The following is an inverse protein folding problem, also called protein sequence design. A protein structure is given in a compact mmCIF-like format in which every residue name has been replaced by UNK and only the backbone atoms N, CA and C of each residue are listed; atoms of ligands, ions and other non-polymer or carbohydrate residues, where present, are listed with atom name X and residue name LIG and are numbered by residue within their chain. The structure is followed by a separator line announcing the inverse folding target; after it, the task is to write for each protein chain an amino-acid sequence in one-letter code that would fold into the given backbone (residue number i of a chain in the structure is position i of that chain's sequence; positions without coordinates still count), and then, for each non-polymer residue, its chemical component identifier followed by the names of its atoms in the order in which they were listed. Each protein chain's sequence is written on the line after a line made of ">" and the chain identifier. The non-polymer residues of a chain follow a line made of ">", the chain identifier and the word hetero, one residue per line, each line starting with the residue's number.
data_IF_904475744932
#
_entry.id   IF_904475744932
#
_cell.length_a   1.000
_cell.length_b   1.000
_cell.length_c   1.000
_cell.angle_alpha   90.00
_cell.angle_beta   90.00
_cell.angle_gamma   90.00
#
_symmetry.space_group_name_H-M   'P 1'
#
loop_
_entity.id
_entity.type
_entity.pdbx_description
1 polymer ?
#
# COMPACT_ATOMS: atom_id res chain seq x y z
N UNK A 1 -1.28 -14.12 25.21
CA UNK A 1 -3.14 -13.55 26.51
C UNK A 1 -3.58 -12.39 27.01
N UNK A 2 -2.47 -11.79 28.28
CA UNK A 2 -2.93 -10.83 28.69
C UNK A 2 -3.51 -9.78 27.79
N UNK A 3 -2.71 -9.29 26.86
CA UNK A 3 -2.90 -7.19 26.53
C UNK A 3 -3.41 -7.46 25.55
N UNK A 4 -4.17 -8.94 24.64
CA UNK A 4 -5.45 -9.23 23.73
C UNK A 4 -6.23 -9.15 24.46
N UNK A 5 -6.37 -10.22 25.74
CA UNK A 5 -7.31 -9.83 26.41
C UNK A 5 -7.89 -8.50 27.04
N UNK A 6 -7.09 -7.59 27.48
CA UNK A 6 -7.06 -6.04 27.66
C UNK A 6 -7.55 -5.83 26.94
N UNK A 7 -6.96 -5.72 25.80
CA UNK A 7 -7.82 -4.57 24.41
C UNK A 7 -8.85 -5.03 24.39
N UNK A 8 -9.88 -6.42 24.28
CA UNK A 8 -10.72 -6.77 24.10
C UNK A 8 -11.72 -6.46 25.05
N UNK A 9 -11.57 -6.11 26.21
CA UNK A 9 -12.09 -6.13 27.41
C UNK A 9 -12.32 -4.82 27.30
N UNK A 10 -10.92 -4.13 27.54
CA UNK A 10 -11.78 -2.34 27.15
C UNK A 10 -12.51 -2.04 26.05
N UNK A 11 -12.35 -2.72 24.22
CA UNK A 11 -13.78 -2.82 23.74
C UNK A 11 -14.85 -2.73 23.99
N UNK A 12 -15.07 -4.26 24.71
CA UNK A 12 -16.40 -4.42 25.39
C UNK A 12 -16.84 -3.50 26.52
N UNK A 13 -16.25 -2.90 27.36
CA UNK A 13 -16.87 -2.37 28.69
C UNK A 13 -16.82 -0.61 27.91
N UNK A 14 -15.89 -0.17 27.13
CA UNK A 14 -16.33 1.70 26.76
C UNK A 14 -17.20 1.37 25.81
N UNK A 15 -17.63 0.64 24.79
CA UNK A 15 -18.71 0.42 23.72
C UNK A 15 -20.02 0.33 24.46
N UNK A 16 -20.06 -0.98 25.21
CA UNK A 16 -21.21 -1.33 25.40
C UNK A 16 -21.53 -0.74 26.79
N UNK A 17 -20.21 -1.01 27.77
CA UNK A 17 -20.81 -0.89 29.29
C UNK A 17 -20.91 0.58 29.76
N UNK A 18 -20.07 1.50 28.99
CA UNK A 18 -19.85 2.70 29.25
C UNK A 18 -20.78 3.70 29.20
N UNK A 19 -21.31 4.77 29.54
CA UNK A 19 -22.00 5.92 29.24
C UNK A 19 -22.60 6.45 27.77
N UNK A 20 -23.68 6.14 27.25
CA UNK A 20 -23.87 6.40 26.21
C UNK A 20 -24.15 8.07 25.91
N UNK A 21 -23.66 8.24 24.97
CA UNK A 21 -23.17 9.34 24.17
C UNK A 21 -24.68 10.25 23.93
N UNK A 22 -24.97 11.25 23.83
CA UNK A 22 -25.95 12.45 23.36
C UNK A 22 -26.41 11.83 21.92
N UNK A 23 -25.00 11.59 21.49
CA UNK A 23 -25.20 11.63 19.64
C UNK A 23 -25.93 10.12 19.13
N UNK A 24 -25.90 9.57 20.07
CA UNK A 24 -25.98 7.80 20.04
C UNK A 24 -27.52 7.47 20.88
N UNK A 25 -28.24 8.51 21.11
CA UNK A 25 -29.56 8.28 21.64
C UNK A 25 -30.64 7.40 20.75
N UNK A 26 -30.54 7.66 19.25
CA UNK A 26 -31.32 7.25 18.10
C UNK A 26 -30.95 5.83 17.85
N UNK A 27 -29.97 4.79 18.55
CA UNK A 27 -29.45 3.81 18.06
C UNK A 27 -30.46 2.84 18.34
N UNK A 28 -30.80 1.93 16.82
CA UNK A 28 -31.86 1.01 17.00
C UNK A 28 -30.78 -0.23 16.86
N UNK A 29 -31.81 -1.89 16.86
CA UNK A 29 -30.89 -2.98 16.81
C UNK A 29 -30.58 -3.01 15.74
N UNK A 30 -29.57 -3.98 15.12
CA UNK A 30 -29.67 -4.30 14.08
C UNK A 30 -30.41 -4.76 12.71
N UNK A 31 -30.90 -4.49 11.56
CA UNK A 31 -31.84 -5.23 11.17
C UNK A 31 -31.24 -6.78 10.67
N UNK A 32 -32.18 -7.88 10.64
CA UNK A 32 -32.04 -9.40 10.50
C UNK A 32 -31.21 -9.55 9.60
N UNK A 33 -30.88 -8.76 8.37
CA UNK A 33 -29.90 -8.77 7.37
C UNK A 33 -28.59 -8.99 7.43
N UNK A 34 -28.23 -8.00 8.88
CA UNK A 34 -27.26 -8.15 9.26
C UNK A 34 -27.00 -9.13 10.50
N UNK A 35 -27.94 -9.19 11.17
CA UNK A 35 -27.71 -10.06 12.29
C UNK A 35 -27.64 -11.63 12.09
N UNK A 36 -28.41 -11.76 11.13
CA UNK A 36 -28.09 -13.24 10.47
C UNK A 36 -26.76 -13.98 10.30
N UNK A 37 -25.99 -13.20 9.42
CA UNK A 37 -24.89 -13.69 9.22
C UNK A 37 -23.77 -13.55 10.16
N UNK A 38 -24.35 -12.68 11.72
CA UNK A 38 -23.34 -13.08 12.27
C UNK A 38 -23.53 -14.24 13.34
N UNK A 39 -24.77 -14.21 13.40
CA UNK A 39 -24.99 -15.32 14.24
C UNK A 39 -24.92 -16.57 13.57
N UNK A 40 -24.82 -16.94 12.40
CA UNK A 40 -24.10 -17.92 11.60
C UNK A 40 -23.05 -17.93 12.30
N UNK A 41 -22.08 -16.94 12.26
CA UNK A 41 -20.80 -17.26 11.85
C UNK A 41 -20.23 -17.56 13.44
N UNK A 42 -20.78 -17.30 14.34
CA UNK A 42 -20.76 -17.24 16.29
C UNK A 42 -20.93 -18.39 16.48
N UNK A 43 -21.69 -19.32 15.78
CA UNK A 43 -22.16 -20.77 16.28
C UNK A 43 -21.01 -21.69 15.75
N UNK A 44 -20.35 -21.54 14.12
CA UNK A 44 -19.22 -22.40 14.49
C UNK A 44 -17.44 -21.91 15.10
N UNK A 45 -17.56 -20.11 15.38
CA UNK A 45 -16.47 -19.73 16.45
C UNK A 45 -17.07 -20.65 18.03
N UNK A 46 -17.90 -20.54 18.49
CA UNK A 46 -18.06 -21.78 19.75
C UNK A 46 -17.96 -23.20 19.60
N UNK A 47 -18.46 -23.62 19.08
CA UNK A 47 -18.21 -25.32 18.39
C UNK A 47 -16.75 -25.66 18.10
N UNK A 48 -15.93 -24.67 16.98
CA UNK A 48 -15.38 -25.52 16.39
C UNK A 48 -13.73 -25.51 17.29
N UNK A 49 -14.11 -24.70 18.09
CA UNK A 49 -13.01 -25.16 19.77
C UNK A 49 -12.99 -26.23 20.48
N UNK A 50 -13.91 -26.91 20.56
CA UNK A 50 -14.37 -27.99 21.36
C UNK A 50 -14.25 -29.57 20.18
N UNK A 51 -14.48 -29.28 18.90
CA UNK A 51 -14.23 -30.13 17.56
C UNK A 51 -12.86 -30.31 17.46
N UNK A 52 -12.16 -29.22 17.54
CA UNK A 52 -10.80 -29.08 17.61
C UNK A 52 -9.95 -29.80 18.31
N UNK A 53 -9.98 -29.53 20.03
CA UNK A 53 -10.05 -30.51 21.06
C UNK A 53 -9.74 -31.97 20.88
N UNK A 54 -8.97 -32.48 21.18
CA UNK A 54 -8.59 -34.42 20.90
C UNK A 54 -9.63 -34.54 22.02
N UNK A 55 -10.98 -34.39 22.61
CA UNK A 55 -11.67 -34.82 23.31
C UNK A 55 -11.74 -36.35 23.00
N UNK A 56 -12.19 -36.81 21.62
CA UNK A 56 -12.37 -38.29 21.10
C UNK A 56 -10.94 -38.39 20.64
N UNK A 57 -10.27 -39.81 20.78
CA UNK A 57 -8.84 -40.66 20.27
C UNK A 57 -8.95 -40.50 19.05
N UNK A 58 -9.88 -40.23 18.33
CA UNK A 58 -9.08 -40.09 16.70
C UNK A 58 -8.62 -38.28 16.43
N UNK A 59 -7.74 -37.90 16.94
CA UNK A 59 -6.84 -37.35 16.56
C UNK A 59 -7.19 -35.00 16.16
N UNK A 60 -8.44 -35.33 16.27
CA UNK A 60 -8.35 -33.81 16.23
C UNK A 60 -8.64 -33.54 14.89
N UNK A 61 -9.68 -32.51 14.30
CA UNK A 61 -9.39 -31.74 13.16
C UNK A 61 -7.68 -31.13 12.87
N UNK A 62 -6.98 -31.73 13.47
CA UNK A 62 -5.83 -31.01 13.33
C UNK A 62 -4.77 -32.63 12.79
N UNK A 63 -5.25 -33.52 12.79
CA UNK A 63 -4.91 -34.86 11.74
C UNK A 63 -5.02 -34.38 10.26
N UNK A 64 -5.68 -33.12 9.60
CA UNK A 64 -6.50 -33.29 8.48
C UNK A 64 -5.89 -31.13 7.78
N UNK A 65 -4.60 -31.15 9.24
CA UNK A 65 -3.89 -30.05 8.67
C UNK A 65 -2.56 -29.96 8.43
N UNK A 66 -2.56 -31.26 9.13
CA UNK A 66 -0.65 -31.51 9.11
C UNK A 66 -0.58 -33.12 8.00
N UNK A 67 0.66 -32.60 7.18
CA UNK A 67 0.89 -33.85 6.52
C UNK A 67 2.51 -34.65 7.01
N UNK A 68 2.60 -34.73 7.73
CA UNK A 68 3.82 -35.02 8.48
C UNK A 68 3.61 -35.01 9.95
N UNK A 69 4.13 -36.14 10.44
CA UNK A 69 3.78 -36.36 12.35
C UNK A 69 3.92 -34.85 12.79
N UNK A 70 2.92 -34.50 13.36
CA UNK A 70 2.40 -33.37 14.17
C UNK A 70 2.85 -33.40 15.20
N UNK A 71 3.89 -32.93 15.78
CA UNK A 71 4.24 -33.01 17.08
C UNK A 71 2.83 -33.18 18.20
N UNK A 72 3.51 -34.51 18.68
CA UNK A 72 2.52 -35.13 19.69
C UNK A 72 1.74 -33.42 20.78
N UNK A 73 0.57 -33.30 20.74
CA UNK A 73 -0.17 -32.46 21.07
C UNK A 73 -0.13 -32.62 23.01
N UNK A 74 0.98 -32.02 23.14
CA UNK A 74 1.39 -32.26 24.84
C UNK A 74 0.29 -30.77 25.15
N UNK A 75 -0.66 -30.85 25.92
CA UNK A 75 -1.01 -29.56 25.98
C UNK A 75 -0.26 -29.09 28.08
N UNK A 76 0.47 -28.70 27.47
CA UNK A 76 0.92 -28.37 29.20
C UNK A 76 0.08 -27.70 30.04
N UNK A 77 -0.44 -28.71 30.62
CA UNK A 77 -1.79 -27.59 31.52
C UNK A 77 -1.38 -26.85 32.69
N UNK A 78 0.11 -26.62 33.13
CA UNK A 78 0.88 -25.41 33.60
C UNK A 78 0.25 -24.38 32.75
N UNK A 79 0.69 -24.28 31.67
CA UNK A 79 1.16 -23.30 30.97
C UNK A 79 -0.26 -22.76 30.52
N UNK A 80 -1.19 -23.36 30.15
CA UNK A 80 -2.97 -23.40 29.64
C UNK A 80 -3.41 -23.14 30.75
N UNK A 81 -3.43 -23.28 32.38
CA UNK A 81 -3.78 -22.70 33.53
C UNK A 81 -3.59 -21.31 33.67
N UNK A 82 -2.38 -20.98 33.20
CA UNK A 82 -1.86 -19.77 33.72
C UNK A 82 -2.03 -18.78 32.59
N UNK A 83 -2.09 -19.36 31.62
CA UNK A 83 -2.33 -18.30 30.25
C UNK A 83 -3.58 -17.84 30.32
N UNK A 84 -4.90 -19.02 31.11
CA UNK A 84 -6.13 -18.61 30.90
C UNK A 84 -6.63 -17.55 32.43
N UNK A 85 -5.65 -18.05 33.62
CA UNK A 85 -5.75 -17.04 34.79
C UNK A 85 -5.29 -15.96 34.12
N UNK A 86 -3.93 -15.54 33.41
CA UNK A 86 -3.63 -14.11 32.72
C UNK A 86 -5.26 -13.05 32.37
N UNK A 87 -6.29 -14.07 31.27
CA UNK A 87 -6.71 -13.50 30.66
C UNK A 87 -7.65 -13.40 31.47
N UNK A 88 -8.20 -14.10 32.56
CA UNK A 88 -9.66 -13.87 33.55
C UNK A 88 -8.96 -12.12 34.56
N UNK A 89 -7.51 -12.80 34.78
CA UNK A 89 -6.89 -10.98 35.15
C UNK A 89 -6.96 -10.05 34.46
N UNK A 90 -6.59 -10.00 33.23
CA UNK A 90 -6.63 -8.92 32.18
C UNK A 90 -8.49 -8.40 32.31
N UNK A 91 -9.01 -8.89 32.04
CA UNK A 91 -10.78 -8.85 31.96
C UNK A 91 -11.04 -8.01 33.33
N UNK A 92 -10.64 -8.94 34.50
CA UNK A 92 -11.10 -8.28 35.81
C UNK A 92 -10.30 -6.81 35.81
N UNK A 93 -9.40 -6.72 34.84
CA UNK A 93 -8.48 -5.41 35.03
C UNK A 93 -9.64 -4.54 34.48
N UNK A 94 -9.48 -4.58 32.88
CA UNK A 94 -10.45 -3.79 32.32
C UNK A 94 -11.56 -3.90 32.57
N UNK A 95 -12.53 -4.78 33.68
CA UNK A 95 -13.70 -4.09 33.81
C UNK A 95 -13.77 -3.09 35.27
N UNK A 96 -12.14 -3.31 36.26
CA UNK A 96 -12.41 -2.50 37.21
C UNK A 96 -11.68 -0.69 36.59
N UNK A 97 -11.27 -0.94 35.47
CA UNK A 97 -10.40 0.28 34.86
C UNK A 97 -10.95 1.00 34.14
N UNK A 98 -12.41 0.12 33.16
CA UNK A 98 -12.98 1.08 32.03
C UNK A 98 -14.55 0.81 32.50
N UNK A 99 -15.10 -0.79 33.11
CA UNK A 99 -16.64 -0.69 33.44
C UNK A 99 -16.89 0.30 35.41
N UNK A 100 -16.36 -0.04 36.04
CA UNK A 100 -16.42 0.91 36.94
C UNK A 100 -16.27 2.17 37.38
N UNK A 101 -15.03 2.51 36.33
CA UNK A 101 -14.21 3.67 36.51
C UNK A 101 -13.46 4.06 37.29
N UNK A 102 -13.27 2.79 38.77
CA UNK A 102 -12.54 3.13 39.79
C UNK A 102 -11.06 3.32 39.78
N UNK A 103 -10.32 3.31 38.93
CA UNK A 103 -9.32 3.53 38.49
C UNK A 103 -8.35 4.54 37.24
N UNK A 104 -7.99 5.95 37.92
CA UNK A 104 -7.47 6.93 36.79
C UNK A 104 -6.17 6.36 36.15
N UNK A 105 -6.04 6.06 34.98
CA UNK A 105 -5.05 5.53 34.18
C UNK A 105 -4.14 6.53 34.17
N UNK A 106 -4.32 8.11 34.05
CA UNK A 106 -3.83 9.16 34.32
C UNK A 106 -2.33 9.44 34.79
N UNK A 107 -2.02 8.87 36.03
CA UNK A 107 -0.88 9.10 36.60
C UNK A 107 0.10 7.97 35.50
N UNK A 108 -0.44 7.08 35.23
CA UNK A 108 0.72 5.76 34.61
C UNK A 108 0.84 6.53 33.17
N UNK A 109 -0.13 6.94 32.49
CA UNK A 109 -0.01 7.51 31.27
C UNK A 109 1.18 9.04 31.33
N UNK A 110 0.88 9.86 32.83
CA UNK A 110 2.19 10.72 33.07
C UNK A 110 3.51 9.73 32.71
N UNK A 111 3.96 9.31 33.95
CA UNK A 111 5.14 8.48 34.04
C UNK A 111 5.38 7.84 32.52
N UNK A 112 4.93 7.15 31.82
CA UNK A 112 5.18 6.87 30.24
C UNK A 112 4.12 7.50 29.39
N UNK A 113 4.81 8.56 29.41
CA UNK A 113 4.47 9.38 28.14
C UNK A 113 5.19 9.20 27.11
N UNK A 114 6.33 9.44 26.82
CA UNK A 114 6.74 8.09 25.93
C UNK A 114 6.90 7.16 24.85
N UNK A 115 6.46 6.58 25.89
CA UNK A 115 5.51 4.88 25.46
C UNK A 115 4.14 5.21 24.84
N UNK A 116 3.52 5.80 25.74
CA UNK A 116 1.93 5.91 25.49
C UNK A 116 2.15 6.88 24.02
N UNK A 117 2.39 7.59 23.93
CA UNK A 117 2.67 9.07 22.36
C UNK A 117 2.97 7.82 21.53
N UNK A 118 4.00 6.69 21.72
CA UNK A 118 5.01 5.74 20.65
C UNK A 118 3.71 5.07 20.13
N UNK A 119 2.44 4.31 20.85
CA UNK A 119 1.91 3.50 20.80
C UNK A 119 0.61 3.90 20.40
N UNK A 120 0.15 5.25 20.48
CA UNK A 120 -0.64 6.10 20.47
C UNK A 120 -0.38 6.50 18.63
N UNK A 121 0.76 6.70 18.49
CA UNK A 121 1.00 7.34 17.12
C UNK A 121 1.10 6.30 16.21
N UNK A 122 0.73 5.04 16.28
CA UNK A 122 0.84 3.81 15.71
C UNK A 122 2.47 3.47 15.33
N UNK A 123 3.41 3.49 16.26
CA UNK A 123 5.07 3.56 16.25
C UNK A 123 5.60 4.41 15.25
N UNK A 124 4.60 5.56 14.76
CA UNK A 124 5.08 6.72 13.52
C UNK A 124 5.60 5.75 12.60
N UNK A 125 4.80 4.36 12.34
CA UNK A 125 5.44 4.02 10.94
C UNK A 125 4.29 4.20 9.48
N UNK A 126 3.24 4.89 9.81
CA UNK A 126 2.54 5.61 9.04
C UNK A 126 2.75 6.89 8.61
N UNK A 127 3.21 7.43 9.49
CA UNK A 127 4.40 8.44 8.92
C UNK A 127 5.46 8.56 7.64
N UNK A 128 5.99 7.81 8.72
CA UNK A 128 7.49 7.72 7.87
C UNK A 128 6.75 6.39 6.41
N UNK A 129 6.39 5.68 6.52
CA UNK A 129 6.01 5.23 5.08
C UNK A 129 5.24 6.44 3.91
N UNK A 130 4.47 7.30 4.65
CA UNK A 130 3.37 8.36 4.47
C UNK A 130 4.72 9.30 3.80
N UNK A 131 6.26 9.77 4.40
CA UNK A 131 7.14 10.71 3.94
C UNK A 131 8.26 9.88 3.13
N UNK A 132 8.33 8.64 3.45
CA UNK A 132 8.95 7.87 2.13
C UNK A 132 7.88 7.75 0.66
N UNK A 133 6.99 7.51 0.60
CA UNK A 133 6.20 8.07 -0.32
C UNK A 133 6.65 8.98 -0.99
N UNK A 134 6.06 10.07 -0.54
CA UNK A 134 6.05 11.42 -0.64
C UNK A 134 7.66 11.70 -1.37
N UNK A 135 8.47 11.90 -0.25
CA UNK A 135 10.07 12.46 -0.66
C UNK A 135 10.92 11.88 -1.03
N UNK A 136 10.54 10.57 -1.60
CA UNK A 136 11.63 9.30 -1.80
C UNK A 136 10.91 9.10 -3.46
N UNK A 137 9.86 8.06 -3.20
CA UNK A 137 8.97 7.73 -4.34
C UNK A 137 8.44 8.91 -5.61
N UNK A 138 7.49 9.78 -5.15
CA UNK A 138 7.10 10.93 -6.04
C UNK A 138 8.31 11.59 -6.74
N UNK A 139 9.22 12.15 -5.50
CA UNK A 139 10.78 12.90 -5.96
C UNK A 139 11.15 11.93 -7.44
N UNK A 140 11.58 10.96 -7.14
CA UNK A 140 12.23 9.77 -7.95
C UNK A 140 11.05 10.38 -9.35
N UNK A 141 10.19 9.62 -9.67
CA UNK A 141 9.09 9.62 -10.52
C UNK A 141 8.88 10.96 -10.90
N UNK A 142 9.18 12.01 -10.54
CA UNK A 142 9.17 13.63 -11.52
C UNK A 142 10.50 13.78 -11.87
N UNK A 143 11.94 13.37 -11.38
CA UNK A 143 12.65 12.85 -11.71
C UNK A 143 12.87 12.56 -13.32
N UNK A 144 12.44 11.20 -13.57
CA UNK A 144 11.96 10.41 -14.09
C UNK A 144 11.09 11.13 -15.67
N UNK A 145 9.64 11.49 -15.08
CA UNK A 145 8.77 12.09 -15.90
C UNK A 145 9.64 13.29 -16.72
N UNK A 146 10.11 13.91 -16.35
CA UNK A 146 10.93 15.32 -16.18
C UNK A 146 11.47 14.89 -18.07
N UNK A 147 13.02 13.51 -17.17
CA UNK A 147 13.88 12.78 -17.96
C UNK A 147 13.18 12.25 -19.53
N UNK A 148 11.78 11.74 -19.36
CA UNK A 148 11.03 11.68 -20.48
C UNK A 148 10.19 12.12 -21.47
N UNK A 149 9.43 13.60 -20.62
CA UNK A 149 9.23 14.49 -21.42
C UNK A 149 10.45 15.10 -22.42
N UNK A 150 11.42 15.52 -21.79
CA UNK A 150 12.73 16.59 -22.21
C UNK A 150 13.39 15.63 -23.45
N UNK A 151 13.74 14.61 -23.40
CA UNK A 151 15.15 13.68 -23.58
C UNK A 151 14.15 12.63 -24.61
N UNK A 152 12.93 11.79 -24.29
CA UNK A 152 12.08 10.88 -24.97
C UNK A 152 11.64 11.85 -26.14
N UNK A 153 10.54 12.68 -25.44
CA UNK A 153 9.67 13.26 -26.41
C UNK A 153 9.76 14.58 -27.25
N UNK A 154 10.42 15.89 -26.25
CA UNK A 154 10.92 16.86 -27.08
C UNK A 154 12.04 16.66 -27.85
N UNK A 155 12.95 16.00 -27.49
CA UNK A 155 14.47 16.11 -28.15
C UNK A 155 14.44 14.74 -29.08
N UNK A 156 14.05 13.36 -28.78
CA UNK A 156 14.11 12.33 -29.55
C UNK A 156 13.25 11.94 -30.53
N UNK A 157 12.12 12.36 -30.66
CA UNK A 157 10.28 12.06 -31.11
C UNK A 157 10.41 13.76 -31.66
N UNK A 158 10.72 14.74 -31.05
CA UNK A 158 9.87 16.17 -31.74
C UNK A 158 11.28 16.47 -32.67
N UNK A 159 12.57 16.27 -32.33
CA UNK A 159 13.63 16.72 -32.71
C UNK A 159 13.71 16.57 -34.09
N UNK A 160 13.73 15.29 -34.28
CA UNK A 160 13.54 14.90 -35.75
C UNK A 160 12.50 15.55 -36.93
N UNK A 161 11.59 15.22 -36.52
CA UNK A 161 10.12 16.29 -36.96
C UNK A 161 10.69 17.62 -37.13
N UNK A 162 11.35 18.33 -36.09
CA UNK A 162 11.42 19.77 -36.27
C UNK A 162 12.82 19.79 -37.65
N UNK A 163 13.35 19.00 -37.57
CA UNK A 163 14.65 19.00 -38.13
C UNK A 163 14.08 18.67 -39.77
N UNK A 164 13.64 17.77 -40.11
CA UNK A 164 12.08 17.75 -41.44
C UNK A 164 11.67 19.09 -41.75
N UNK A 165 11.03 19.69 -40.94
CA UNK A 165 10.17 20.47 -41.31
C UNK A 165 11.29 21.88 -41.66
N UNK A 166 12.40 22.06 -41.01
CA UNK A 166 13.07 22.81 -41.24
C UNK A 166 13.83 22.61 -42.34
N UNK A 167 14.43 21.68 -42.64
CA UNK A 167 15.05 21.48 -43.76
C UNK A 167 14.36 21.65 -45.27
N UNK A 168 12.86 21.28 -45.13
CA UNK A 168 11.95 21.48 -45.88
C UNK A 168 11.58 23.26 -46.14
N UNK A 169 11.59 23.62 -45.21
CA UNK A 169 11.59 25.45 -45.15
C UNK A 169 12.63 26.14 -45.85
N UNK A 170 13.91 25.43 -45.38
CA UNK A 170 15.43 26.30 -46.35
C UNK A 170 15.04 25.44 -47.55
N UNK A 171 14.66 24.12 -48.28
CA UNK A 171 14.89 24.04 -49.67
C UNK A 171 13.84 24.21 -50.64
N UNK A 172 12.92 25.04 -49.82
CA UNK A 172 11.98 25.62 -50.65
C UNK A 172 12.00 26.54 -51.27
N UNK A 173 13.22 27.35 -50.68
CA UNK A 173 14.26 28.58 -51.16
C UNK A 173 14.52 28.26 -52.45
N UNK A 174 14.92 28.00 -52.96
CA UNK A 174 15.50 27.03 -54.31
C UNK A 174 14.92 27.24 -55.23
N UNK A 175 13.25 27.13 -55.13
CA UNK A 175 12.38 27.40 -56.15
C UNK A 175 12.05 28.85 -56.08
N UNK A 176 12.52 29.54 -56.78
CA UNK A 176 12.22 31.04 -57.11
C UNK A 176 11.16 31.43 -57.90
N UNK A 177 10.72 30.57 -58.50
CA UNK A 177 9.69 31.06 -59.54
C UNK A 177 10.44 31.62 -61.12
N UNK A 178 11.42 32.01 -61.27
CA UNK A 178 11.67 32.91 -61.99
C UNK A 178 12.69 31.56 -63.10
N UNK A 179 12.25 31.76 -64.59
CA UNK A 179 13.31 31.11 -65.71
C UNK A 179 14.51 30.87 -65.57
N UNK A 180 15.44 32.16 -65.55
CA UNK A 180 16.83 32.62 -65.92
C UNK A 180 17.33 31.62 -64.35
N UNK A 181 16.85 31.43 -63.05
CA UNK A 181 17.76 31.19 -61.99
C UNK A 181 17.55 29.40 -62.37
N UNK A 182 16.64 28.77 -63.04
CA UNK A 182 16.66 27.33 -63.47
C UNK A 182 17.43 27.10 -64.45
N UNK A 183 17.98 27.73 -65.51
CA UNK A 183 18.54 28.04 -66.71
C UNK A 183 20.06 28.11 -66.15
N UNK A 184 20.47 28.86 -65.34
CA UNK A 184 21.54 28.78 -64.57
C UNK A 184 22.33 28.04 -63.59
N UNK A 185 20.91 27.22 -63.13
CA UNK A 185 21.36 25.92 -62.69
C UNK A 185 21.53 24.88 -62.90
N UNK A 186 21.11 24.90 -64.61
CA UNK A 186 21.40 23.63 -65.18
C UNK A 186 22.97 23.89 -66.08
N UNK A 187 23.26 24.98 -66.28
CA UNK A 187 24.37 24.89 -66.81
C UNK A 187 25.63 25.20 -66.17
N UNK A 188 25.46 25.28 -64.52
CA UNK A 188 26.60 24.85 -63.88
C UNK A 188 26.83 23.06 -63.38
N UNK A 189 25.45 22.92 -63.42
CA UNK A 189 25.21 21.77 -63.21
C UNK A 189 25.98 20.65 -64.04
N UNK A 190 25.60 21.07 -65.15
CA UNK A 190 25.94 20.43 -66.69
C UNK A 190 28.17 20.22 -66.73
N UNK A 191 28.60 21.85 -66.32
CA UNK A 191 30.20 21.63 -66.19
C UNK A 191 30.23 21.31 -65.26
N UNK A 192 29.66 20.85 -63.91
CA UNK A 192 30.23 20.09 -62.76
C UNK A 192 30.32 18.79 -62.75
N UNK A 193 29.35 17.82 -63.89
CA UNK A 193 29.29 17.00 -64.03
C UNK A 193 30.39 16.77 -65.27
N UNK A 194 30.71 17.74 -65.82
CA UNK A 194 31.77 17.00 -67.26
C UNK A 194 32.76 17.41 -66.39
N UNK A 195 33.11 18.32 -65.25
CA UNK A 195 34.48 18.42 -64.86
C UNK A 195 34.79 16.99 -64.19
N UNK A 196 33.75 16.77 -63.32
CA UNK A 196 33.72 15.65 -62.25
C UNK A 196 33.94 14.12 -63.02
N UNK A 197 33.70 14.21 -64.98
CA UNK A 197 33.95 12.93 -65.41
C UNK A 197 35.13 12.91 -66.27
N UNK A 198 35.39 14.14 -66.66
CA UNK A 198 36.56 14.64 -66.96
C UNK A 198 38.24 14.05 -66.09
N UNK A 199 37.84 14.25 -64.40
CA UNK A 199 38.64 14.09 -63.25
C UNK A 199 38.41 12.39 -63.11
N UNK A 200 37.88 11.71 -63.08
CA UNK A 200 37.39 10.67 -62.81
C UNK A 200 38.15 9.41 -64.29
N UNK A 201 38.02 10.20 -65.09
CA UNK A 201 38.78 9.50 -66.30
C UNK A 201 39.95 9.80 -66.74
N UNK A 202 40.66 11.15 -66.30
CA UNK A 202 41.87 11.49 -66.32
C UNK A 202 42.79 11.13 -65.16
N UNK A 203 42.66 9.79 -64.47
CA UNK A 203 43.13 8.83 -63.94
C UNK A 203 43.24 7.52 -64.19
#
# INVERSE_FOLDING_TARGET
>A
AFLSALYMARALFVVFYGRLKDENQHVHESPWVMLGPMVLLAVPAAVVGFIALRVTDTGGFGTFLFFEKAHGFEFNYPLGIASALLALAALGLGWATYGKGSTSLEPLKARLRGVSRLIENKYYLDDIYQWTIDRVILLVARVVAVFDRIVVNDTGVDGPAKGVRWSGSVIRYHITGRMYNYALGMVIGGIFVALFWWLLTTR
#
